data_IF_642173451160
#
_entry.id   IF_642173451160
#
_cell.length_a   1.000
_cell.length_b   1.000
_cell.length_c   1.000
_cell.angle_alpha   90.00
_cell.angle_beta   90.00
_cell.angle_gamma   90.00
#
_symmetry.space_group_name_H-M   'P 1'
#
loop_
_entity.id
_entity.type
_entity.pdbx_description
1 polymer ?
#
# COMPACT_ATOMS: atom_id res chain seq x y z
N UNK A 1 7.64 -6.19 28.06
CA UNK A 1 7.78 -7.84 28.05
C UNK A 1 7.41 -7.92 26.32
N UNK A 2 8.12 -8.96 26.04
CA UNK A 2 8.69 -9.31 24.04
C UNK A 2 6.80 -9.61 23.79
N UNK A 3 6.53 -8.84 22.93
CA UNK A 3 5.36 -9.56 22.11
C UNK A 3 5.34 -10.84 21.65
N UNK A 4 4.26 -11.72 21.86
CA UNK A 4 3.87 -12.57 21.33
C UNK A 4 3.30 -12.24 19.62
N UNK A 5 4.04 -11.95 18.73
CA UNK A 5 3.97 -12.07 17.40
C UNK A 5 2.52 -12.81 17.13
N UNK A 6 2.21 -14.16 16.45
CA UNK A 6 1.11 -14.72 16.74
C UNK A 6 -0.55 -14.56 17.38
N UNK A 7 0.01 -13.71 18.39
CA UNK A 7 -1.40 -13.21 19.28
C UNK A 7 -1.72 -12.03 19.10
N UNK A 8 -0.81 -11.07 18.96
CA UNK A 8 -1.10 -9.54 18.58
C UNK A 8 -1.61 -9.52 16.92
N UNK A 9 -1.01 -10.12 16.14
CA UNK A 9 -1.28 -10.41 14.91
C UNK A 9 -2.45 -10.02 13.99
N UNK A 10 -2.70 -8.91 13.30
CA UNK A 10 -4.34 -8.39 13.38
C UNK A 10 -5.32 -8.31 14.48
N UNK A 11 -4.95 -8.27 15.82
CA UNK A 11 -5.57 -7.95 16.89
C UNK A 11 -6.12 -6.95 17.24
N UNK A 12 -6.01 -5.93 16.44
CA UNK A 12 -6.65 -4.74 16.00
C UNK A 12 -7.64 -4.49 14.74
N UNK A 13 -7.98 -5.45 13.75
CA UNK A 13 -8.93 -5.75 12.38
C UNK A 13 -9.84 -6.38 12.58
N UNK A 14 -10.96 -5.94 11.82
CA UNK A 14 -12.13 -6.33 11.81
C UNK A 14 -12.41 -7.68 10.66
N UNK A 15 -10.99 -8.56 10.59
CA UNK A 15 -10.75 -9.37 9.56
C UNK A 15 -12.08 -10.60 9.29
N UNK A 16 -11.99 -11.42 8.38
CA UNK A 16 -12.33 -12.84 8.03
C UNK A 16 -13.00 -13.57 9.87
N UNK A 17 -12.23 -13.85 10.13
CA UNK A 17 -12.23 -14.54 11.80
C UNK A 17 -12.73 -13.98 12.86
N UNK A 18 -12.59 -12.45 13.24
CA UNK A 18 -13.43 -11.86 13.70
C UNK A 18 -14.92 -11.75 13.15
N UNK A 19 -15.11 -11.64 11.74
CA UNK A 19 -16.46 -11.65 11.34
C UNK A 19 -16.95 -12.83 11.02
N UNK A 20 -16.31 -14.01 11.20
CA UNK A 20 -16.76 -15.73 11.37
C UNK A 20 -17.60 -15.30 12.74
N UNK A 21 -16.66 -15.48 13.61
CA UNK A 21 -16.94 -15.43 15.31
C UNK A 21 -18.21 -14.86 15.37
N UNK A 22 -18.26 -13.47 14.88
CA UNK A 22 -18.79 -12.20 15.55
C UNK A 22 -20.46 -12.25 14.86
N UNK A 23 -20.59 -12.17 13.35
CA UNK A 23 -21.51 -12.47 12.44
C UNK A 23 -22.14 -14.05 13.11
N UNK A 24 -23.79 -13.51 12.70
CA UNK A 24 -24.91 -14.95 12.26
C UNK A 24 -24.13 -15.64 11.19
N UNK A 25 -24.06 -16.95 11.15
CA UNK A 25 -23.89 -17.26 9.62
C UNK A 25 -24.24 -17.44 8.71
N UNK A 26 -25.06 -17.42 8.21
CA UNK A 26 -26.07 -16.52 7.17
C UNK A 26 -25.59 -15.22 6.82
N UNK A 27 -25.74 -14.13 7.64
CA UNK A 27 -24.92 -13.06 7.58
C UNK A 27 -23.55 -13.22 6.98
N UNK A 28 -22.95 -13.78 7.66
CA UNK A 28 -21.31 -14.02 7.35
C UNK A 28 -21.36 -14.45 5.81
N UNK A 29 -22.01 -15.39 5.32
CA UNK A 29 -21.93 -15.98 4.17
C UNK A 29 -22.71 -15.24 2.98
N UNK A 30 -23.98 -14.44 3.60
CA UNK A 30 -24.21 -13.70 2.50
C UNK A 30 -23.16 -12.34 2.21
N UNK A 31 -22.54 -11.88 3.06
CA UNK A 31 -21.61 -10.78 3.02
C UNK A 31 -20.95 -11.48 2.51
N UNK A 32 -19.90 -12.23 2.61
CA UNK A 32 -18.89 -12.95 1.85
C UNK A 32 -18.85 -13.32 0.52
N UNK A 33 -20.13 -13.90 -0.31
CA UNK A 33 -20.55 -13.41 -1.49
C UNK A 33 -20.83 -12.55 -2.31
N UNK A 34 -21.27 -11.82 -1.42
CA UNK A 34 -21.60 -10.01 -1.95
C UNK A 34 -19.96 -9.65 -2.15
N UNK A 35 -19.13 -9.79 -1.47
CA UNK A 35 -17.64 -9.20 -1.82
C UNK A 35 -16.76 -9.68 -3.05
N UNK A 36 -17.21 -10.79 -2.84
CA UNK A 36 -17.00 -12.36 -3.80
C UNK A 36 -17.19 -11.47 -4.92
N UNK A 37 -18.80 -11.34 -5.16
CA UNK A 37 -19.61 -11.28 -6.75
C UNK A 37 -19.32 -10.03 -6.84
N UNK A 38 -18.34 -8.74 -6.03
CA UNK A 38 -19.13 -7.28 -6.47
C UNK A 38 -20.09 -6.92 -6.77
N UNK A 39 -21.20 -6.89 -5.75
CA UNK A 39 -22.52 -6.73 -5.44
C UNK A 39 -22.74 -6.05 -4.36
N UNK A 40 -23.34 -4.62 -4.94
CA UNK A 40 -24.23 -3.72 -3.52
C UNK A 40 -24.34 -4.46 -2.65
N UNK A 41 -24.34 -4.26 -1.12
CA UNK A 41 -24.52 -4.77 -0.01
C UNK A 41 -25.75 -4.40 0.35
N UNK A 42 -26.80 -5.28 0.63
CA UNK A 42 -28.08 -5.23 1.27
C UNK A 42 -28.35 -4.78 2.69
N UNK A 43 -28.85 -3.69 2.79
CA UNK A 43 -29.03 -2.60 4.37
C UNK A 43 -29.39 -3.47 5.64
N UNK A 44 -29.92 -4.79 4.94
CA UNK A 44 -30.14 -5.26 6.41
C UNK A 44 -28.94 -6.39 6.18
N UNK A 45 -28.21 -6.69 6.02
CA UNK A 45 -26.68 -7.38 5.78
C UNK A 45 -26.03 -6.36 6.78
N UNK A 46 -26.07 -4.74 6.04
CA UNK A 46 -25.13 -3.69 6.63
C UNK A 46 -25.51 -3.50 8.39
N UNK A 47 -26.81 -3.25 8.63
CA UNK A 47 -27.02 -3.30 10.00
C UNK A 47 -27.05 -4.20 11.02
N UNK A 48 -26.64 -5.48 10.59
CA UNK A 48 -25.94 -6.58 11.01
C UNK A 48 -24.61 -6.28 11.15
N UNK A 49 -23.96 -6.24 10.27
CA UNK A 49 -22.07 -6.04 10.51
C UNK A 49 -21.98 -4.83 11.02
N UNK A 50 -22.85 -3.63 10.77
CA UNK A 50 -22.50 -2.25 11.68
C UNK A 50 -22.34 -2.23 12.99
N UNK A 51 -23.43 -3.18 13.30
CA UNK A 51 -23.79 -3.71 14.86
C UNK A 51 -23.05 -4.19 15.10
N UNK A 52 -22.30 -5.36 14.89
CA UNK A 52 -21.37 -6.23 15.24
C UNK A 52 -19.62 -5.65 14.97
N UNK A 53 -19.44 -4.82 14.41
CA UNK A 53 -18.87 -4.27 13.82
C UNK A 53 -18.14 -3.01 14.90
N UNK A 54 -19.24 -2.02 15.12
CA UNK A 54 -19.14 -1.01 16.49
C UNK A 54 -18.90 -1.80 17.95
N UNK A 55 -19.75 -3.39 18.46
CA UNK A 55 -19.67 -3.99 19.64
C UNK A 55 -17.63 -4.28 19.93
N UNK A 56 -17.40 -4.94 18.19
CA UNK A 56 -16.12 -4.91 18.57
C UNK A 56 -15.25 -4.06 18.70
N UNK A 57 -15.37 -2.95 18.21
CA UNK A 57 -14.74 -1.78 18.02
C UNK A 57 -14.44 -1.34 19.50
N UNK A 58 -15.59 -1.18 20.01
CA UNK A 58 -16.19 -0.84 21.85
C UNK A 58 -15.41 -1.76 22.53
N UNK A 59 -14.73 -3.51 22.40
CA UNK A 59 -14.26 -3.80 23.22
C UNK A 59 -12.71 -4.23 22.58
N UNK A 60 -12.57 -2.96 21.98
CA UNK A 60 -11.10 -2.64 21.84
C UNK A 60 -10.86 -1.41 21.54
N UNK A 61 -11.78 -0.74 22.54
CA UNK A 61 -11.76 0.40 23.05
C UNK A 61 -11.90 2.12 22.69
N UNK A 62 -12.28 1.74 21.29
CA UNK A 62 -12.79 2.59 20.22
C UNK A 62 -14.40 3.67 20.95
N UNK A 63 -14.18 4.32 20.75
CA UNK A 63 -15.17 5.65 21.35
C UNK A 63 -15.73 6.39 20.25
N UNK A 64 -15.11 6.15 19.41
CA UNK A 64 -15.51 7.13 17.57
C UNK A 64 -15.21 6.08 16.94
N UNK A 65 -15.95 6.16 15.12
CA UNK A 65 -15.96 5.79 13.88
C UNK A 65 -15.45 6.92 13.14
N UNK A 66 -14.91 6.56 12.04
CA UNK A 66 -14.38 7.26 10.69
C UNK A 66 -14.58 6.62 9.70
N UNK A 67 -15.32 7.54 8.63
CA UNK A 67 -15.08 6.69 6.75
C UNK A 67 -13.17 7.24 6.67
N UNK A 68 -12.71 6.51 6.52
CA UNK A 68 -11.13 6.32 6.29
C UNK A 68 -10.73 6.37 4.94
N UNK A 69 -10.53 7.35 4.21
CA UNK A 69 -10.09 7.74 2.79
C UNK A 69 -8.99 8.53 2.46
N UNK A 70 -8.48 8.21 1.32
CA UNK A 70 -7.56 8.59 0.65
C UNK A 70 -7.59 10.00 -0.34
N UNK A 71 -8.19 11.48 0.07
CA UNK A 71 -8.04 11.83 -1.09
C UNK A 71 -7.10 12.54 -1.85
N UNK A 72 -7.02 13.68 -2.72
CA UNK A 72 -6.31 14.16 -3.84
C UNK A 72 -5.32 15.15 -3.01
N UNK A 73 -4.76 15.00 -1.79
CA UNK A 73 -4.15 15.78 -0.98
C UNK A 73 -2.97 14.68 -0.48
N UNK A 74 -2.86 13.73 -1.46
CA UNK A 74 -1.42 12.66 -0.85
C UNK A 74 -1.33 12.17 0.74
N UNK A 75 -2.31 12.79 0.93
CA UNK A 75 -2.54 12.17 2.52
C UNK A 75 -4.13 11.39 2.91
N UNK A 76 -3.79 10.38 3.72
CA UNK A 76 -5.11 10.12 4.53
C UNK A 76 -6.23 11.21 4.83
N UNK A 77 -7.26 10.93 5.34
CA UNK A 77 -8.41 12.19 5.60
C UNK A 77 -9.15 11.32 6.81
N UNK A 78 -9.92 11.86 8.24
CA UNK A 78 -10.83 11.11 8.99
C UNK A 78 -11.47 12.24 9.64
N UNK A 79 -12.89 11.95 9.66
CA UNK A 79 -13.62 12.98 10.36
C UNK A 79 -14.12 11.61 11.40
N UNK A 80 -14.18 12.33 12.70
CA UNK A 80 -14.17 11.30 13.88
C UNK A 80 -15.35 12.01 14.25
N UNK A 81 -16.14 10.69 14.76
CA UNK A 81 -18.02 11.16 14.97
C UNK A 81 -17.64 9.77 16.10
N UNK A 82 -18.65 10.39 16.78
CA UNK A 82 -19.02 9.75 18.48
C UNK A 82 -20.20 8.42 18.14
N UNK A 83 -19.91 7.25 18.62
CA UNK A 83 -20.76 6.44 18.92
C UNK A 83 -22.14 6.76 19.61
N UNK A 84 -21.97 7.91 20.71
CA UNK A 84 -22.79 8.55 21.55
C UNK A 84 -24.57 9.28 20.58
N UNK A 85 -25.31 8.52 20.99
CA UNK A 85 -26.61 8.63 20.23
C UNK A 85 -27.38 8.89 21.46
N UNK A 86 -27.81 10.19 21.78
CA UNK A 86 -28.81 10.56 23.36
C UNK A 86 -30.08 10.17 23.38
N UNK A 87 -30.64 9.47 24.09
CA UNK A 87 -31.89 9.53 24.21
C UNK A 87 -32.59 10.45 25.12
N UNK A 88 -34.14 10.33 24.81
CA UNK A 88 -35.23 11.53 25.27
C UNK A 88 -35.22 11.27 26.61
N UNK A 89 -35.15 10.23 27.26
CA UNK A 89 -34.99 10.43 29.38
C UNK A 89 -33.75 10.75 29.45
N UNK A 90 -32.58 11.17 28.82
CA UNK A 90 -31.26 11.97 29.56
C UNK A 90 -29.88 10.89 29.28
N UNK A 91 -30.36 9.58 28.90
CA UNK A 91 -29.72 8.31 28.90
C UNK A 91 -28.77 8.18 27.66
N UNK A 92 -27.65 7.85 27.25
CA UNK A 92 -27.14 7.76 26.02
C UNK A 92 -26.50 6.54 25.86
N UNK A 93 -26.72 5.77 24.43
CA UNK A 93 -26.50 4.54 24.15
C UNK A 93 -25.68 4.74 22.89
N UNK A 94 -24.69 3.40 23.04
CA UNK A 94 -24.03 3.25 21.46
C UNK A 94 -24.56 2.83 20.39
N UNK A 95 -24.51 3.90 19.67
CA UNK A 95 -24.87 3.26 17.99
C UNK A 95 -24.35 3.49 17.17
N UNK A 96 -24.58 2.91 15.91
CA UNK A 96 -23.85 2.73 14.66
C UNK A 96 -24.56 1.77 13.68
N UNK A 97 -25.14 2.30 12.57
CA UNK A 97 -25.99 2.14 11.59
C UNK A 97 -25.19 1.43 10.56
N UNK A 98 -26.44 0.64 9.57
CA UNK A 98 -25.85 0.34 8.50
C UNK A 98 -25.50 1.03 7.47
N UNK A 99 -25.95 2.52 7.55
CA UNK A 99 -26.64 3.38 6.92
C UNK A 99 -25.12 4.10 6.61
N UNK A 100 -24.68 4.45 7.82
CA UNK A 100 -23.63 5.01 8.32
C UNK A 100 -21.92 4.20 7.56
N UNK A 101 -22.60 2.82 7.97
CA UNK A 101 -21.56 1.82 7.28
C UNK A 101 -21.47 1.99 5.87
N UNK A 102 -22.24 1.52 5.24
CA UNK A 102 -22.38 1.90 3.59
C UNK A 102 -22.10 3.12 3.15
N UNK A 103 -22.90 4.30 3.68
CA UNK A 103 -22.32 5.63 3.12
C UNK A 103 -22.24 6.65 3.88
N UNK A 104 -21.44 7.37 4.09
CA UNK A 104 -21.41 8.59 4.86
C UNK A 104 -20.98 9.94 3.73
N UNK A 105 -21.38 10.93 4.58
CA UNK A 105 -21.46 12.35 3.44
C UNK A 105 -20.45 13.33 4.57
N UNK A 106 -19.65 13.36 4.31
CA UNK A 106 -18.32 14.38 4.86
C UNK A 106 -18.35 15.60 4.10
N UNK A 107 -18.64 16.85 4.91
CA UNK A 107 -18.31 17.97 4.03
C UNK A 107 -17.08 17.91 3.17
N UNK A 108 -16.78 18.01 1.80
CA UNK A 108 -16.22 18.27 1.01
C UNK A 108 -15.61 19.53 0.53
N UNK A 109 -16.13 20.45 1.05
CA UNK A 109 -15.77 21.94 0.22
C UNK A 109 -13.99 21.76 0.71
N UNK A 110 -13.54 21.33 1.29
CA UNK A 110 -11.71 21.73 1.83
C UNK A 110 -10.91 20.76 0.99
N UNK A 111 -11.71 19.75 0.25
CA UNK A 111 -10.95 19.14 -0.16
C UNK A 111 -10.47 19.06 -2.03
N UNK A 112 -9.09 19.20 -2.73
CA UNK A 112 -8.98 19.38 -3.60
C UNK A 112 -9.61 18.71 -4.53
N UNK A 113 -10.28 19.43 -5.65
CA UNK A 113 -11.05 18.61 -6.70
C UNK A 113 -10.66 19.13 -7.91
N UNK A 114 -9.39 19.56 -8.23
CA UNK A 114 -8.50 19.62 -9.50
C UNK A 114 -9.28 20.43 -10.28
N UNK A 115 -10.51 21.07 -9.71
CA UNK A 115 -11.36 22.33 -10.80
C UNK A 115 -12.18 21.29 -11.27
N UNK A 116 -13.00 19.93 -11.00
CA UNK A 116 -14.09 19.38 -11.31
C UNK A 116 -15.55 20.07 -10.53
N UNK A 117 -15.33 20.68 -9.64
CA UNK A 117 -16.55 21.20 -9.15
C UNK A 117 -16.53 22.36 -8.81
N UNK A 118 -17.88 23.00 -8.94
CA UNK A 118 -17.44 24.61 -7.79
C UNK A 118 -18.17 24.64 -6.07
N UNK A 119 -17.63 25.07 -5.26
CA UNK A 119 -17.96 25.55 -3.88
C UNK A 119 -18.75 24.86 -3.27
N UNK A 120 -20.05 25.24 -4.20
CA UNK A 120 -21.69 25.20 -3.82
C UNK A 120 -22.02 23.93 -3.67
N UNK A 121 -21.26 23.25 -4.92
CA UNK A 121 -21.65 21.89 -5.32
C UNK A 121 -20.40 20.57 -4.05
N UNK A 122 -20.10 21.51 -2.97
CA UNK A 122 -19.11 20.53 -1.95
C UNK A 122 -19.35 19.29 -1.46
N UNK A 123 -20.74 19.00 -1.39
CA UNK A 123 -20.90 17.59 -1.33
C UNK A 123 -20.30 16.24 -1.69
N UNK A 124 -19.73 15.55 -0.79
CA UNK A 124 -19.01 14.71 -0.96
C UNK A 124 -19.65 13.36 -0.44
N UNK A 125 -19.32 11.74 -0.59
CA UNK A 125 -19.64 10.99 -0.67
C UNK A 125 -18.47 9.89 -0.39
N UNK A 126 -18.40 9.24 0.59
CA UNK A 126 -17.72 8.41 1.36
C UNK A 126 -18.65 6.77 1.16
N UNK A 127 -18.01 6.00 0.59
CA UNK A 127 -18.53 4.68 0.48
C UNK A 127 -17.92 3.20 0.92
N UNK A 128 -18.22 2.45 1.60
CA UNK A 128 -17.44 1.96 2.22
C UNK A 128 -16.70 0.31 1.71
N UNK A 129 -15.54 0.21 1.49
CA UNK A 129 -14.75 -0.61 0.65
C UNK A 129 -14.37 -2.11 1.24
N UNK A 130 -15.44 -3.32 1.68
CA UNK A 130 -15.66 -4.08 1.75
C UNK A 130 -14.29 -5.20 1.91
N UNK A 131 -13.83 -4.66 0.87
CA UNK A 131 -12.54 -5.52 0.46
C UNK A 131 -11.38 -5.47 0.62
N UNK A 132 -11.24 -4.14 2.00
CA UNK A 132 -10.25 -3.83 2.42
C UNK A 132 -10.94 -4.01 4.04
N UNK A 133 -10.45 -4.77 5.31
CA UNK A 133 -10.84 -4.82 6.13
C UNK A 133 -11.11 -2.98 7.44
N UNK A 134 -12.20 -2.79 8.25
CA UNK A 134 -12.09 -2.35 8.79
C UNK A 134 -11.29 -2.41 10.11
N UNK A 135 -10.44 -1.29 10.81
CA UNK A 135 -8.93 -1.58 11.51
C UNK A 135 -9.52 -0.31 12.80
N UNK A 136 -9.06 -0.72 14.49
CA UNK A 136 -9.26 0.33 15.37
C UNK A 136 -7.70 0.87 15.42
N UNK A 137 -7.93 2.05 15.29
CA UNK A 137 -6.15 3.17 15.47
C UNK A 137 -6.64 3.86 16.51
N UNK A 138 -5.73 4.49 17.43
CA UNK A 138 -6.15 5.61 18.13
C UNK A 138 -6.99 5.46 19.69
N UNK A 139 -8.00 4.65 19.30
CA UNK A 139 -9.42 4.28 19.75
C UNK A 139 -10.99 4.79 18.60
N UNK A 140 -10.39 4.48 17.56
CA UNK A 140 -11.10 5.34 16.49
C UNK A 140 -11.25 4.06 15.81
N UNK A 141 -12.51 3.34 15.27
CA UNK A 141 -12.81 2.37 14.22
C UNK A 141 -12.95 3.22 12.94
N UNK A 142 -11.63 3.20 12.27
CA UNK A 142 -11.45 3.56 10.92
C UNK A 142 -12.33 2.55 9.81
N UNK A 143 -13.01 2.56 8.46
CA UNK A 143 -13.67 2.65 7.86
C UNK A 143 -12.76 2.46 6.27
N UNK A 144 -12.32 1.25 5.74
CA UNK A 144 -11.80 1.86 4.45
C UNK A 144 -12.86 2.34 3.74
N UNK A 145 -12.71 3.45 2.80
CA UNK A 145 -13.70 3.89 2.08
C UNK A 145 -13.21 4.87 0.66
N UNK A 146 -14.23 4.53 -0.20
CA UNK A 146 -13.64 4.98 -1.50
C UNK A 146 -14.66 6.90 -1.38
N UNK A 147 -13.91 7.80 -2.10
CA UNK A 147 -14.63 9.20 -1.81
C UNK A 147 -15.08 9.65 -3.03
N UNK A 148 -16.02 10.20 -3.43
CA UNK A 148 -16.85 10.83 -4.87
C UNK A 148 -17.15 11.67 -4.50
N UNK A 149 -17.87 12.54 -5.09
CA UNK A 149 -18.46 13.86 -5.65
C UNK A 149 -20.15 13.59 -5.57
N UNK A 150 -20.67 14.74 -5.53
CA UNK A 150 -22.19 14.43 -5.60
C UNK A 150 -22.44 14.16 -7.05
N UNK A 151 -21.27 14.18 -8.01
CA UNK A 151 -22.10 13.95 -9.65
C UNK A 151 -21.26 12.15 -10.11
N UNK A 152 -20.96 11.91 -8.91
CA UNK A 152 -19.90 10.60 -9.14
C UNK A 152 -18.56 10.33 -9.32
N UNK A 153 -17.73 11.52 -9.66
CA UNK A 153 -16.41 12.01 -9.86
C UNK A 153 -15.67 11.51 -8.75
N UNK A 154 -14.47 10.78 -8.95
CA UNK A 154 -13.95 9.83 -7.88
C UNK A 154 -12.74 11.29 -7.52
N UNK A 155 -12.86 11.68 -6.22
CA UNK A 155 -12.28 12.84 -5.20
C UNK A 155 -10.83 12.20 -4.76
N UNK A 156 -10.64 10.71 -4.95
CA UNK A 156 -10.13 10.23 -4.25
C UNK A 156 -8.92 9.03 -4.97
N UNK A 157 -7.94 8.71 -4.38
CA UNK A 157 -7.08 7.58 -4.86
C UNK A 157 -7.44 6.37 -5.41
N UNK A 158 -8.63 6.22 -4.55
CA UNK A 158 -9.04 4.20 -4.08
C UNK A 158 -10.08 4.28 -5.35
N UNK A 159 -10.80 5.08 -5.73
CA UNK A 159 -11.72 4.67 -6.81
C UNK A 159 -11.11 4.37 -8.40
N UNK A 160 -10.01 5.29 -8.39
CA UNK A 160 -9.27 4.73 -9.54
C UNK A 160 -8.60 3.27 -10.18
N UNK A 161 -7.71 3.62 -8.20
CA UNK A 161 -6.92 1.75 -8.16
C UNK A 161 -8.07 1.05 -8.82
N UNK A 162 -8.93 0.72 -7.99
CA UNK A 162 -10.35 -0.16 -8.20
C UNK A 162 -10.67 -0.13 -9.72
N UNK A 163 -11.25 0.19 -9.98
CA UNK A 163 -11.44 0.58 -11.74
C UNK A 163 -10.12 -0.20 -12.03
N UNK A 164 -8.70 0.45 -12.27
CA UNK A 164 -7.74 0.33 -13.06
C UNK A 164 -7.72 -1.48 -12.67
N UNK A 165 -8.05 -1.87 -11.12
CA UNK A 165 -7.84 -3.42 -10.97
C UNK A 165 -8.92 -4.20 -11.93
N UNK A 166 -10.28 -3.66 -11.65
CA UNK A 166 -11.58 -4.26 -12.55
C UNK A 166 -11.13 -4.17 -14.13
N UNK A 167 -10.62 -3.46 -14.39
CA UNK A 167 -10.17 -3.51 -16.32
C UNK A 167 -9.17 -4.22 -16.43
N UNK A 168 -8.37 -4.48 -15.84
CA UNK A 168 -7.18 -5.20 -15.70
C UNK A 168 -7.67 -6.93 -15.73
N UNK A 169 -8.41 -7.04 -15.04
CA UNK A 169 -9.05 -8.44 -14.16
C UNK A 169 -9.74 -9.00 -15.90
N UNK A 170 -11.14 -8.20 -16.14
CA UNK A 170 -11.62 -8.36 -17.59
C UNK A 170 -10.45 -8.62 -18.60
N UNK A 171 -9.50 -8.00 -18.84
CA UNK A 171 -8.38 -8.75 -19.80
C UNK A 171 -7.73 -9.34 -19.64
N UNK A 172 -7.17 -9.18 -18.86
CA UNK A 172 -6.31 -10.81 -18.25
C UNK A 172 -7.77 -12.14 -18.69
N UNK A 173 -8.55 -11.84 -17.93
CA UNK A 173 -9.52 -13.41 -18.05
C UNK A 173 -9.55 -13.83 -19.86
N UNK A 174 -10.07 -12.63 -20.37
CA UNK A 174 -10.03 -12.26 -21.72
C UNK A 174 -9.06 -13.35 -22.44
N UNK A 175 -8.01 -13.06 -22.10
CA UNK A 175 -6.23 -13.65 -22.53
C UNK A 175 -6.40 -14.99 -22.04
N UNK A 176 -6.67 -15.18 -20.47
CA UNK A 176 -6.75 -16.93 -20.14
C UNK A 176 -7.63 -17.53 -20.95
N UNK A 177 -8.69 -16.66 -21.01
CA UNK A 177 -10.18 -17.74 -22.10
C UNK A 177 -9.15 -18.23 -23.49
N UNK A 178 -8.38 -17.58 -24.07
CA UNK A 178 -8.03 -17.73 -25.15
C UNK A 178 -6.70 -19.11 -25.12
N UNK A 179 -6.03 -19.27 -24.28
CA UNK A 179 -5.30 -20.30 -23.31
C UNK A 179 -5.90 -21.58 -23.18
N UNK A 180 -7.50 -21.84 -23.40
CA UNK A 180 -8.29 -22.48 -22.37
C UNK A 180 -8.95 -22.69 -21.36
N UNK A 181 -8.27 -21.31 -20.25
CA UNK A 181 -8.39 -21.37 -18.95
C UNK A 181 -10.08 -20.81 -18.47
N UNK A 182 -10.56 -21.76 -18.37
CA UNK A 182 -11.89 -21.43 -18.06
C UNK A 182 -12.54 -21.60 -16.19
N UNK A 183 -11.49 -22.43 -15.64
CA UNK A 183 -11.87 -22.38 -14.37
C UNK A 183 -11.38 -20.90 -13.08
N UNK A 184 -10.38 -20.37 -13.47
CA UNK A 184 -10.32 -18.68 -13.34
C UNK A 184 -11.57 -18.19 -13.09
N UNK A 185 -11.47 -17.21 -12.23
CA UNK A 185 -12.75 -16.70 -12.40
C UNK A 185 -12.46 -14.86 -12.01
N UNK A 186 -11.15 -14.83 -11.56
CA UNK A 186 -10.45 -14.23 -11.21
C UNK A 186 -9.25 -13.83 -11.21
N UNK A 187 -8.59 -12.24 -11.48
CA UNK A 187 -7.49 -11.92 -11.76
C UNK A 187 -6.95 -10.78 -10.57
N UNK A 188 -6.03 -10.90 -9.56
CA UNK A 188 -5.79 -10.08 -8.40
C UNK A 188 -4.56 -9.53 -9.21
N UNK A 189 -4.25 -7.89 -9.13
CA UNK A 189 -2.85 -7.52 -8.94
C UNK A 189 -2.58 -7.64 -7.19
N UNK A 190 -1.38 -7.77 -7.69
CA UNK A 190 -0.93 -7.35 -6.20
C UNK A 190 0.70 -6.32 -6.15
N UNK A 191 1.30 -5.46 -5.18
CA UNK A 191 1.81 -5.35 -4.78
C UNK A 191 2.90 -5.45 -3.47
N UNK A 192 4.23 -5.44 -3.35
CA UNK A 192 4.72 -5.45 -1.89
C UNK A 192 5.75 -3.87 -2.41
N UNK A 193 5.42 -2.91 -1.47
CA UNK A 193 6.04 -1.47 -1.55
C UNK A 193 6.95 -1.70 -0.23
N UNK A 194 8.00 -1.42 -0.98
CA UNK A 194 9.53 -0.90 0.23
C UNK A 194 9.60 0.43 0.24
N UNK A 195 9.56 0.62 1.58
CA UNK A 195 9.32 2.28 2.24
C UNK A 195 10.59 2.39 2.79
N UNK A 196 11.34 3.38 2.22
CA UNK A 196 12.01 4.16 3.13
C UNK A 196 11.60 5.34 3.49
N UNK A 197 12.63 5.74 4.01
CA UNK A 197 12.93 7.06 5.11
C UNK A 197 13.79 7.17 5.78
N UNK A 198 13.83 8.37 6.51
CA UNK A 198 15.12 8.95 7.38
C UNK A 198 14.22 9.14 8.75
N UNK A 199 15.36 8.95 9.67
CA UNK A 199 15.21 9.37 11.23
C UNK A 199 16.50 10.30 11.25
N UNK A 200 15.48 11.60 11.85
CA UNK A 200 16.26 12.64 12.83
C UNK A 200 15.75 12.92 14.15
N UNK A 201 17.09 13.13 14.86
CA UNK A 201 16.66 13.27 16.42
C UNK A 201 15.65 14.90 16.31
N UNK A 202 15.00 15.03 17.41
CA UNK A 202 13.64 15.72 17.49
C UNK A 202 14.22 17.20 17.60
N UNK A 203 15.72 17.56 18.70
CA UNK A 203 16.18 18.57 18.78
C UNK A 203 16.87 19.07 17.81
N UNK A 204 17.81 18.30 16.95
CA UNK A 204 17.97 18.90 15.59
C UNK A 204 17.21 19.80 14.31
N UNK A 205 16.10 18.58 14.74
CA UNK A 205 14.76 18.98 13.82
C UNK A 205 14.55 20.14 13.99
N UNK A 206 13.84 20.22 15.23
CA UNK A 206 13.50 21.76 15.89
C UNK A 206 14.01 22.94 15.51
N UNK A 207 15.84 22.61 15.43
CA UNK A 207 16.43 23.95 14.57
C UNK A 207 16.59 24.31 13.33
N UNK A 208 15.87 23.23 12.44
CA UNK A 208 15.76 23.21 11.16
C UNK A 208 14.32 23.98 10.59
N UNK A 209 13.85 24.91 10.77
CA UNK A 209 12.50 25.35 9.96
C UNK A 209 12.44 24.95 8.27
N UNK A 210 13.58 25.11 7.72
CA UNK A 210 13.48 24.67 6.22
C UNK A 210 13.33 22.90 6.26
N UNK A 211 13.82 22.17 7.17
CA UNK A 211 13.01 20.51 7.44
C UNK A 211 11.61 20.79 7.84
N UNK A 212 11.32 21.54 8.92
CA UNK A 212 9.69 21.61 9.47
C UNK A 212 9.01 21.93 8.41
N UNK A 213 9.14 22.89 7.78
CA UNK A 213 8.27 23.50 6.77
C UNK A 213 7.93 22.92 5.32
N UNK A 214 9.17 22.38 5.06
CA UNK A 214 9.25 22.06 3.75
C UNK A 214 9.95 20.74 3.65
N UNK A 215 9.84 19.46 5.10
CA UNK A 215 10.20 18.54 4.63
C UNK A 215 11.92 18.61 4.39
N UNK A 216 12.50 18.99 3.75
CA UNK A 216 14.04 18.91 3.38
C UNK A 216 14.50 20.54 3.66
N UNK A 217 16.13 19.94 3.73
CA UNK A 217 17.00 21.19 3.47
C UNK A 217 16.83 21.89 2.48
N UNK A 218 16.71 23.06 2.46
CA UNK A 218 16.73 24.14 1.54
C UNK A 218 18.74 24.79 1.38
N UNK A 219 19.49 24.52 2.80
CA UNK A 219 20.86 24.86 2.66
C UNK A 219 21.53 24.01 3.10
N UNK A 220 22.28 24.15 3.18
CA UNK A 220 23.66 23.23 4.68
C UNK A 220 24.89 22.81 3.71
N UNK A 221 25.80 23.12 4.29
CA UNK A 221 27.42 22.17 4.12
C UNK A 221 26.96 20.76 4.29
N UNK A 222 27.98 19.76 3.78
CA UNK A 222 27.92 18.58 3.05
C UNK A 222 28.52 18.31 4.85
N UNK A 223 27.98 17.07 5.06
CA UNK A 223 28.80 16.63 6.30
C UNK A 223 29.81 16.06 6.10
N UNK A 224 30.93 16.43 7.06
CA UNK A 224 31.98 15.73 7.24
C UNK A 224 32.72 14.39 7.26
N UNK A 225 31.36 13.64 7.54
CA UNK A 225 30.71 12.21 6.98
C UNK A 225 30.18 11.82 6.09
N UNK A 226 30.46 11.76 4.52
CA UNK A 226 29.86 11.62 3.81
C UNK A 226 28.81 9.84 3.43
N UNK A 227 28.11 10.12 3.02
CA UNK A 227 27.84 8.77 2.35
C UNK A 227 28.96 7.21 1.03
N UNK A 228 30.33 8.22 1.40
CA UNK A 228 31.38 7.66 0.96
C UNK A 228 32.01 6.11 1.33
N UNK A 229 31.50 5.87 2.44
CA UNK A 229 31.83 4.42 3.18
C UNK A 229 30.75 3.91 3.19
N UNK A 230 31.31 2.57 2.20
CA UNK A 230 30.05 1.35 2.09
C UNK A 230 29.33 0.88 3.62
N UNK A 231 30.07 1.56 4.96
CA UNK A 231 29.79 0.80 5.94
C UNK A 231 28.57 0.61 6.66
N UNK A 232 27.42 1.47 6.16
CA UNK A 232 25.74 1.70 6.42
C UNK A 232 24.90 1.33 5.87
N UNK A 233 24.78 0.27 4.57
CA UNK A 233 24.34 -0.33 3.61
C UNK A 233 24.20 -1.99 4.78
N UNK A 234 23.00 -2.00 4.77
CA UNK A 234 23.56 -3.60 5.33
C UNK A 234 24.19 -2.89 6.74
N UNK A 235 25.06 -2.38 7.11
CA UNK A 235 25.36 -2.10 8.96
C UNK A 235 24.42 -2.38 9.82
N UNK A 236 25.07 -2.47 11.25
CA UNK A 236 24.81 -2.31 12.11
C UNK A 236 23.98 -1.52 12.56
N UNK A 237 22.47 -1.95 13.21
CA UNK A 237 21.28 -0.76 13.47
C UNK A 237 21.85 -0.45 14.43
N UNK A 238 21.70 1.32 15.12
CA UNK A 238 21.71 1.31 16.43
C UNK A 238 20.77 1.12 17.30
N UNK A 239 20.81 0.85 18.20
CA UNK A 239 20.03 0.30 19.20
C UNK A 239 18.58 1.22 19.36
N UNK A 240 19.08 2.57 19.56
CA UNK A 240 17.93 3.36 19.29
C UNK A 240 16.82 3.18 18.12
N UNK A 241 17.45 3.13 17.69
CA UNK A 241 16.93 3.18 16.01
C UNK A 241 15.96 1.97 15.68
N UNK A 242 16.90 0.58 16.39
CA UNK A 242 16.43 -0.48 16.87
C UNK A 242 15.11 -0.64 17.59
N UNK A 243 15.10 -0.06 18.61
CA UNK A 243 14.07 0.04 19.44
C UNK A 243 13.06 0.68 18.70
N UNK A 244 12.84 1.82 18.04
CA UNK A 244 11.89 2.32 17.15
C UNK A 244 11.27 1.29 16.05
N UNK A 245 11.95 0.78 15.59
CA UNK A 245 11.68 -0.60 14.56
C UNK A 245 10.68 -1.92 14.86
N UNK A 246 11.69 -1.96 16.77
CA UNK A 246 10.61 -3.03 17.13
C UNK A 246 8.94 -2.35 17.76
N UNK A 247 9.30 -1.33 18.08
CA UNK A 247 7.77 -0.57 18.16
C UNK A 247 7.12 -0.52 17.07
N UNK A 248 7.71 -0.33 15.79
CA UNK A 248 7.04 -0.18 14.52
C UNK A 248 6.28 -1.35 14.19
N UNK A 249 7.47 -2.40 14.74
CA UNK A 249 6.76 -3.64 14.29
C UNK A 249 5.55 -4.31 14.80
N UNK A 250 5.78 -4.06 16.33
CA UNK A 250 4.61 -4.46 17.01
C UNK A 250 2.97 -3.47 16.88
N UNK A 251 3.20 -2.19 16.47
CA UNK A 251 2.28 -1.54 16.01
C UNK A 251 1.77 -2.00 14.39
N UNK A 252 2.68 -2.31 13.61
CA UNK A 252 2.18 -2.23 12.10
C UNK A 252 1.68 -4.01 12.48
N UNK A 253 2.05 -5.14 13.29
CA UNK A 253 1.49 -6.54 13.04
C UNK A 253 0.38 -6.54 13.94
N UNK A 254 -0.36 -5.87 14.93
CA UNK A 254 -1.44 -5.59 15.45
C UNK A 254 -2.64 -4.86 14.52
N UNK A 255 -2.42 -4.27 13.25
CA UNK A 255 -2.65 -3.56 12.30
C UNK A 255 -3.36 -5.00 10.91
N UNK A 256 -2.37 -6.02 11.19
CA UNK A 256 -2.28 -7.00 10.49
C UNK A 256 -1.21 -7.12 9.29
N UNK A 257 -0.99 -5.82 9.37
CA UNK A 257 0.88 -5.94 8.44
C UNK A 257 1.55 -6.76 8.46
N UNK A 258 2.07 -7.20 7.25
CA UNK A 258 3.29 -8.06 7.26
C UNK A 258 4.18 -7.59 7.02
N UNK A 259 4.67 -6.88 8.22
CA UNK A 259 6.20 -6.24 8.24
C UNK A 259 7.26 -7.45 8.35
N UNK A 260 8.18 -7.34 7.53
CA UNK A 260 9.33 -8.54 7.07
C UNK A 260 10.55 -8.20 7.61
N UNK A 261 10.61 -7.35 6.67
CA UNK A 261 12.31 -7.19 6.21
C UNK A 261 12.58 -5.35 6.77
N UNK A 262 13.65 -5.15 7.52
CA UNK A 262 13.89 -3.75 7.70
C UNK A 262 15.47 -4.07 7.81
N UNK A 263 16.32 -2.21 7.63
CA UNK A 263 17.69 -2.39 7.60
C UNK A 263 17.73 -1.43 7.27
N UNK A 264 19.66 -0.62 7.37
CA UNK A 264 20.11 0.20 7.09
C UNK A 264 19.81 0.42 5.25
N UNK A 265 19.73 1.85 4.87
CA UNK A 265 19.82 2.23 3.52
C UNK A 265 20.91 2.86 3.51
N UNK A 266 21.60 3.14 2.07
CA UNK A 266 22.65 3.60 1.94
C UNK A 266 23.09 4.75 2.43
N UNK A 267 22.45 6.09 2.43
CA UNK A 267 22.65 7.36 2.73
C UNK A 267 22.35 7.08 4.67
N UNK A 268 23.29 8.09 5.17
CA UNK A 268 23.07 8.40 6.76
C UNK A 268 22.01 8.35 6.95
N UNK A 269 21.19 7.95 8.35
CA UNK A 269 20.15 7.59 8.77
C UNK A 269 18.95 7.47 8.21
N UNK A 270 19.07 7.07 6.95
CA UNK A 270 18.12 6.44 5.92
C UNK A 270 17.87 4.35 6.09
N UNK A 271 16.49 4.54 6.23
CA UNK A 271 16.10 2.92 6.71
C UNK A 271 15.20 2.86 5.90
N UNK A 272 15.02 1.48 5.76
CA UNK A 272 14.12 1.16 5.01
C UNK A 272 12.63 0.39 5.66
N UNK A 273 11.78 -0.01 5.50
CA UNK A 273 10.62 -1.14 5.71
C UNK A 273 10.13 -1.73 4.39
N UNK A 274 9.93 -2.94 4.75
CA UNK A 274 9.36 -3.66 3.31
C UNK A 274 8.28 -4.59 4.28
N UNK A 275 6.69 -4.40 3.65
CA UNK A 275 5.88 -5.85 4.01
C UNK A 275 6.06 -6.68 2.96
N UNK A 276 5.10 -8.25 3.44
CA UNK A 276 4.94 -9.29 2.40
C UNK A 276 4.04 -8.82 1.16
N UNK A 277 3.83 -8.63 -0.16
CA UNK A 277 3.16 -8.07 -1.32
C UNK A 277 1.75 -8.79 -0.34
N UNK A 278 0.74 -8.07 -0.66
CA UNK A 278 -0.78 -8.34 -0.67
C UNK A 278 -1.81 -7.63 -2.27
N UNK A 279 -2.60 -8.03 -2.26
CA UNK A 279 -3.33 -7.61 -3.43
C UNK A 279 -3.39 -5.38 -3.59
N UNK A 280 -3.12 -5.64 -4.61
CA UNK A 280 -2.79 -4.21 -4.58
C UNK A 280 -3.76 -3.06 -3.89
N UNK A 281 -5.07 -2.87 -3.95
CA UNK A 281 -6.13 -2.51 -2.94
C UNK A 281 -5.50 -2.45 -1.32
N UNK A 282 -5.36 -3.60 -0.86
CA UNK A 282 -4.29 -3.47 0.74
C UNK A 282 -3.73 -3.36 0.46
N UNK A 283 -2.33 -3.58 -0.07
CA UNK A 283 -0.81 -3.19 0.09
C UNK A 283 -0.96 -1.52 -0.09
N UNK A 284 -1.66 -0.65 -0.93
CA UNK A 284 -1.77 0.71 -0.47
C UNK A 284 -2.28 1.26 0.12
N UNK A 285 -3.47 0.85 1.10
CA UNK A 285 -4.38 0.57 2.34
C UNK A 285 -3.20 0.58 3.40
N UNK A 286 -2.37 -0.50 3.61
CA UNK A 286 -1.81 -0.76 4.22
C UNK A 286 -0.14 0.05 4.61
N UNK A 287 0.11 0.38 3.35
CA UNK A 287 0.90 1.32 3.25
C UNK A 287 0.86 2.90 3.89
N UNK A 288 0.11 3.14 3.22
CA UNK A 288 -0.75 4.71 3.94
C UNK A 288 -0.48 4.65 5.23
N UNK A 289 -1.42 3.83 6.45
CA UNK A 289 -1.37 3.36 7.45
C UNK A 289 0.35 3.26 8.48
N UNK A 290 0.97 2.51 7.93
CA UNK A 290 2.34 2.24 7.90
C UNK A 290 3.19 3.91 7.87
N UNK A 291 2.99 4.56 6.56
CA UNK A 291 3.65 6.19 6.84
C UNK A 291 3.24 6.53 7.92
N UNK A 292 2.39 6.72 8.35
CA UNK A 292 1.49 7.56 9.17
C UNK A 292 1.73 6.63 10.90
N UNK A 293 2.06 5.65 11.31
CA UNK A 293 2.34 4.93 12.09
C UNK A 293 3.68 5.30 12.35
N UNK A 294 4.66 5.51 11.53
CA UNK A 294 6.15 5.54 11.27
C UNK A 294 6.03 6.77 11.86
N UNK A 295 6.06 7.79 11.60
CA UNK A 295 5.82 9.27 12.16
C UNK A 295 5.05 9.39 12.94
N UNK A 296 4.09 8.51 13.85
CA UNK A 296 3.84 8.84 15.50
C UNK A 296 4.83 7.71 16.30
N UNK A 297 5.10 6.79 15.93
CA UNK A 297 6.09 6.26 16.72
C UNK A 297 7.29 6.65 16.49
N UNK A 298 7.78 7.29 15.88
CA UNK A 298 9.57 7.99 15.49
C UNK A 298 8.93 9.69 16.64
N UNK A 299 7.98 10.19 16.91
CA UNK A 299 8.13 11.17 18.00
C UNK A 299 7.79 10.55 19.59
N UNK A 300 7.72 8.88 19.84
CA UNK A 300 7.67 8.60 20.94
C UNK A 300 9.36 8.12 21.27
N UNK A 301 10.14 8.13 20.22
CA UNK A 301 11.44 7.85 20.28
C UNK A 301 12.26 9.19 20.35
N UNK A 302 11.66 9.92 20.74
CA UNK A 302 12.10 11.28 20.53
C UNK A 302 13.12 12.04 18.88
N UNK A 303 12.44 11.48 17.66
CA UNK A 303 12.55 11.28 16.76
C UNK A 303 11.42 11.80 15.60
N UNK A 304 12.18 12.35 14.19
CA UNK A 304 10.98 12.32 13.42
C UNK A 304 11.32 11.79 12.42
N UNK A 305 10.47 10.93 11.91
CA UNK A 305 10.30 9.85 10.83
C UNK A 305 10.15 11.47 9.69
N UNK A 306 11.09 11.36 8.54
CA UNK A 306 11.35 11.57 7.12
C UNK A 306 10.71 10.72 5.71
N UNK A 307 9.28 11.15 5.18
CA UNK A 307 9.34 10.66 3.89
C UNK A 307 9.39 11.43 2.73
N UNK A 308 10.15 12.48 2.90
CA UNK A 308 10.03 13.17 1.75
C UNK A 308 11.56 12.67 0.76
N UNK A 309 11.49 12.68 -0.58
CA UNK A 309 11.88 11.46 -0.96
C UNK A 309 13.67 12.34 -1.69
N UNK A 310 13.53 13.42 -0.85
CA UNK A 310 15.00 14.03 -0.83
C UNK A 310 14.96 15.07 0.30
N UNK A 311 15.22 14.68 1.12
CA UNK A 311 15.34 15.51 2.54
C UNK A 311 16.70 15.99 2.50
N UNK A 312 17.77 15.65 1.95
CA UNK A 312 19.52 15.65 2.18
C UNK A 312 19.87 16.13 0.91
N UNK A 313 20.70 17.39 0.49
CA UNK A 313 21.44 17.14 -0.49
C UNK A 313 22.70 16.59 -0.57
N UNK A 314 22.77 15.80 -1.35
CA UNK A 314 24.22 15.23 -1.81
C UNK A 314 24.58 14.18 -1.35
N UNK A 315 23.01 13.18 -0.86
CA UNK A 315 23.13 12.13 -0.31
C UNK A 315 22.12 11.23 -0.81
N UNK A 316 22.12 9.70 -0.93
CA UNK A 316 20.87 9.02 -1.29
C UNK A 316 19.63 9.93 -1.07
N UNK A 317 18.59 9.70 -2.22
CA UNK A 317 17.25 10.08 -1.26
C UNK A 317 16.30 8.29 -1.14
N UNK A 318 15.46 9.03 -0.68
CA UNK A 318 14.18 7.59 -0.19
C UNK A 318 13.50 7.33 -1.10
N UNK A 319 12.95 6.23 -1.69
CA UNK A 319 12.47 5.37 -2.20
C UNK A 319 11.26 4.89 -2.16
N UNK A 320 10.29 4.50 -3.31
CA UNK A 320 9.46 3.38 -2.77
C UNK A 320 9.34 2.70 -4.03
N UNK A 321 9.82 1.76 -3.64
CA UNK A 321 9.65 0.79 -4.85
C UNK A 321 8.18 -0.38 -4.94
N UNK A 322 7.62 -0.94 -5.90
CA UNK A 322 6.34 -1.31 -6.51
C UNK A 322 7.21 -2.76 -7.04
N UNK A 323 6.95 -3.45 -6.15
CA UNK A 323 7.35 -4.96 -6.47
C UNK A 323 5.70 -5.34 -7.29
N UNK A 324 5.54 -5.20 -8.33
CA UNK A 324 4.01 -5.51 -9.05
C UNK A 324 3.65 -6.75 -9.68
N UNK A 325 2.73 -7.82 -9.64
CA UNK A 325 2.37 -8.35 -10.15
C UNK A 325 1.08 -9.13 -10.34
N UNK A 326 0.57 -10.07 -10.99
CA UNK A 326 -0.82 -10.55 -11.92
C UNK A 326 -1.08 -11.97 -10.99
N UNK A 327 -1.84 -12.15 -10.15
CA UNK A 327 -2.58 -13.46 -9.81
C UNK A 327 -3.49 -13.75 -10.00
N UNK A 328 -4.24 -15.21 -10.31
CA UNK A 328 -4.73 -15.57 -10.62
C UNK A 328 -5.79 -16.21 -9.18
N UNK A 329 -7.10 -16.13 -9.26
CA UNK A 329 -8.09 -17.04 -8.14
C UNK A 329 -7.50 -18.39 -7.60
N UNK A 330 -7.25 -18.83 -8.10
CA UNK A 330 -6.11 -20.14 -8.15
C UNK A 330 -4.64 -20.44 -7.81
N UNK A 331 -4.29 -19.26 -7.65
CA UNK A 331 -2.62 -18.91 -7.17
C UNK A 331 -1.69 -19.27 -7.82
N UNK A 332 -2.03 -18.74 -9.37
CA UNK A 332 -0.81 -18.69 -10.08
C UNK A 332 -0.49 -17.28 -10.20
N UNK A 333 0.72 -17.15 -10.61
CA UNK A 333 1.47 -15.46 -10.80
C UNK A 333 1.33 -15.86 -12.22
N UNK A 334 0.88 -14.92 -13.15
CA UNK A 334 1.18 -14.55 -14.54
C UNK A 334 2.35 -14.59 -14.77
N UNK A 335 3.20 -13.42 -13.70
CA UNK A 335 4.36 -12.95 -14.28
C UNK A 335 5.62 -14.06 -13.92
N UNK A 336 5.06 -15.14 -13.42
CA UNK A 336 6.46 -16.13 -13.37
C UNK A 336 6.55 -16.99 -14.44
N UNK A 337 8.08 -17.18 -14.87
CA UNK A 337 8.56 -17.48 -16.24
C UNK A 337 8.11 -19.12 -16.27
N UNK A 338 8.71 -19.68 -14.88
CA UNK A 338 8.78 -21.09 -15.04
C UNK A 338 9.93 -21.68 -15.11
N UNK A 339 10.12 -23.32 -15.09
CA UNK A 339 11.39 -23.43 -15.95
C UNK A 339 12.10 -23.23 -16.71
N UNK A 340 11.20 -23.71 -17.78
CA UNK A 340 11.52 -23.27 -19.50
C UNK A 340 10.74 -22.11 -19.68
N UNK A 341 11.41 -20.76 -19.50
CA UNK A 341 10.81 -19.83 -20.18
C UNK A 341 9.91 -19.64 -21.63
N UNK A 342 10.98 -20.02 -22.65
CA UNK A 342 10.36 -20.01 -24.00
C UNK A 342 9.59 -21.37 -24.00
N UNK A 343 9.37 -21.75 -23.71
CA UNK A 343 8.42 -22.88 -23.46
C UNK A 343 6.52 -22.36 -23.12
N UNK A 344 6.55 -21.11 -22.17
CA UNK A 344 5.49 -20.92 -21.42
C UNK A 344 5.08 -19.50 -22.04
N UNK A 345 4.48 -19.82 -23.75
CA UNK A 345 3.72 -18.85 -24.29
C UNK A 345 2.51 -18.11 -23.56
N UNK A 346 1.88 -18.71 -22.59
CA UNK A 346 1.15 -17.37 -21.73
C UNK A 346 1.67 -15.71 -20.86
N UNK A 347 3.58 -16.55 -19.77
CA UNK A 347 4.11 -16.20 -19.64
C UNK A 347 4.21 -14.84 -20.71
N UNK A 348 5.23 -15.55 -21.84
CA UNK A 348 5.52 -14.39 -22.93
C UNK A 348 4.81 -13.66 -23.77
N UNK A 349 3.31 -13.88 -23.25
CA UNK A 349 2.55 -12.94 -24.24
C UNK A 349 2.09 -11.57 -23.22
N UNK A 350 2.00 -12.11 -21.62
CA UNK A 350 2.06 -11.17 -20.75
C UNK A 350 2.69 -10.18 -20.36
N UNK A 351 4.25 -11.16 -20.39
CA UNK A 351 5.55 -9.56 -20.74
C UNK A 351 5.55 -9.21 -21.65
N UNK A 352 5.06 -9.78 -23.16
CA UNK A 352 5.54 -8.80 -24.40
C UNK A 352 4.36 -7.72 -24.33
N UNK A 353 3.36 -7.94 -23.74
CA UNK A 353 2.17 -7.20 -23.60
C UNK A 353 2.52 -5.91 -22.37
N UNK A 354 3.31 -6.26 -21.44
CA UNK A 354 3.77 -5.00 -20.27
C UNK A 354 4.80 -4.51 -20.90
N UNK A 355 5.59 -5.21 -22.12
CA UNK A 355 6.86 -4.32 -22.65
C UNK A 355 6.30 -3.24 -23.57
N UNK A 356 5.19 -4.20 -24.56
CA UNK A 356 4.33 -2.75 -24.99
C UNK A 356 3.63 -1.51 -24.64
N UNK A 357 2.83 -1.95 -23.34
CA UNK A 357 2.24 -1.16 -22.60
C UNK A 357 3.55 -0.01 -22.07
N UNK A 358 4.56 -0.62 -21.44
CA UNK A 358 5.41 0.45 -21.36
C UNK A 358 5.84 1.31 -21.87
N UNK A 359 6.34 0.37 -23.22
CA UNK A 359 6.93 1.56 -24.77
C UNK A 359 5.50 2.62 -24.94
N UNK A 360 4.45 2.08 -24.92
CA UNK A 360 3.40 3.05 -25.50
C UNK A 360 2.66 4.08 -24.89
N UNK A 361 2.66 4.12 -23.52
CA UNK A 361 2.49 4.68 -22.16
C UNK A 361 3.90 5.42 -21.64
N UNK A 362 4.78 5.57 -22.05
CA UNK A 362 6.16 5.86 -21.58
C UNK A 362 5.82 7.48 -20.63
N UNK A 363 4.77 8.23 -20.97
CA UNK A 363 4.70 9.27 -20.20
C UNK A 363 3.35 9.45 -19.44
N UNK A 364 2.46 8.17 -19.59
CA UNK A 364 1.73 7.94 -18.58
C UNK A 364 2.37 7.62 -17.63
N UNK A 365 3.12 6.68 -17.32
CA UNK A 365 4.18 5.99 -16.30
C UNK A 365 4.66 7.46 -15.46
N UNK A 366 5.27 7.96 -15.96
CA UNK A 366 6.27 9.28 -15.63
C UNK A 366 5.08 9.76 -15.00
N UNK A 367 4.12 10.54 -15.37
CA UNK A 367 3.42 11.24 -15.06
C UNK A 367 2.87 10.76 -13.79
N UNK A 368 2.77 9.42 -13.64
CA UNK A 368 2.02 8.78 -12.46
C UNK A 368 2.64 9.02 -11.12
N UNK A 369 4.24 9.37 -11.25
CA UNK A 369 5.22 9.04 -10.27
C UNK A 369 5.79 10.31 -9.99
N UNK A 370 5.84 11.66 -10.76
CA UNK A 370 6.13 13.05 -10.67
C UNK A 370 5.60 13.95 -9.31
N UNK A 371 6.79 14.65 -8.78
CA UNK A 371 6.29 15.52 -7.90
C UNK A 371 7.28 16.04 -7.68
N UNK A 372 7.13 17.31 -7.11
CA UNK A 372 7.92 18.42 -7.03
C UNK A 372 9.19 17.51 -6.35
N UNK A 373 9.21 17.08 -5.19
CA UNK A 373 9.88 16.41 -4.50
C UNK A 373 10.73 15.21 -5.12
N UNK A 374 10.26 14.30 -5.73
CA UNK A 374 10.28 13.22 -6.77
C UNK A 374 11.76 13.67 -7.29
N UNK A 375 11.74 14.95 -8.03
CA UNK A 375 12.37 15.49 -9.61
C UNK A 375 13.58 16.13 -8.29
N UNK A 376 13.93 16.30 -7.37
CA UNK A 376 14.69 16.09 -6.77
C UNK A 376 15.61 14.95 -6.13
N UNK A 377 14.90 13.69 -6.61
CA UNK A 377 15.52 12.03 -6.58
C UNK A 377 16.01 11.67 -7.81
N UNK A 378 15.05 11.86 -8.67
CA UNK A 378 15.12 10.88 -10.07
C UNK A 378 16.16 11.65 -10.79
N UNK A 379 16.98 10.51 -11.13
CA UNK A 379 18.13 11.04 -12.34
C UNK A 379 19.85 11.11 -10.98
N UNK A 380 19.49 10.84 -9.77
CA UNK A 380 20.67 10.87 -8.91
C UNK A 380 21.06 9.44 -8.70
N UNK A 381 22.17 9.55 -7.56
CA UNK A 381 22.49 8.36 -7.05
C UNK A 381 21.41 7.27 -6.34
N UNK A 382 21.34 6.39 -6.97
CA UNK A 382 20.43 4.78 -7.34
C UNK A 382 19.26 5.31 -7.60
N UNK A 383 18.51 6.54 -8.02
CA UNK A 383 17.39 6.94 -8.34
C UNK A 383 17.75 6.84 -9.58
N UNK A 384 16.41 5.95 -10.67
CA UNK A 384 15.67 5.56 -11.98
C UNK A 384 16.36 7.40 -12.47
N UNK A 385 16.31 7.67 -13.67
CA UNK A 385 16.42 8.87 -14.20
C UNK A 385 15.04 8.66 -15.01
N UNK A 386 14.56 10.10 -15.16
CA UNK A 386 12.80 10.28 -16.11
C UNK A 386 12.89 9.80 -17.32
N UNK A 387 13.75 8.63 -17.78
CA UNK A 387 13.19 7.92 -18.90
C UNK A 387 13.03 6.36 -18.37
N UNK A 388 11.71 5.87 -18.87
CA UNK A 388 11.40 5.05 -18.60
C UNK A 388 12.12 4.17 -19.98
N UNK A 389 12.27 2.84 -18.79
CA UNK A 389 13.04 1.64 -19.60
C UNK A 389 12.25 -0.14 -19.04
N UNK A 390 12.38 -0.74 -19.29
CA UNK A 390 12.33 -2.64 -18.82
C UNK A 390 13.98 -3.12 -18.56
N UNK A 391 13.93 -3.47 -18.23
CA UNK A 391 15.50 -4.11 -17.91
C UNK A 391 14.43 -5.51 -17.41
N UNK A 392 14.89 -6.79 -18.69
CA UNK A 392 14.63 -8.62 -18.65
C UNK A 392 15.51 -9.37 -18.28
N UNK A 393 16.75 -9.05 -18.73
CA UNK A 393 17.97 -9.44 -18.10
C UNK A 393 18.39 -10.33 -19.37
N UNK A 394 19.53 -11.05 -19.48
CA UNK A 394 19.80 -11.65 -20.91
C UNK A 394 19.51 -12.62 -21.39
N UNK A 395 19.06 -13.70 -20.00
CA UNK A 395 18.30 -14.78 -20.29
C UNK A 395 16.52 -14.52 -21.29
N UNK A 396 15.98 -13.43 -20.71
CA UNK A 396 14.73 -13.34 -21.06
C UNK A 396 14.72 -12.52 -22.25
N UNK A 397 15.62 -11.35 -22.67
CA UNK A 397 15.74 -11.33 -23.95
C UNK A 397 16.58 -11.73 -24.99
N UNK A 398 17.23 -12.44 -24.93
CA UNK A 398 17.70 -13.46 -26.06
C UNK A 398 16.70 -14.67 -26.46
N UNK A 399 15.22 -15.13 -25.21
CA UNK A 399 14.75 -15.48 -25.94
C UNK A 399 13.52 -14.65 -26.59
N UNK A 400 13.37 -13.00 -26.20
CA UNK A 400 12.61 -12.73 -27.15
C UNK A 400 13.15 -11.66 -28.34
N UNK A 401 14.55 -11.61 -28.54
CA UNK A 401 14.75 -11.38 -30.09
C UNK A 401 14.95 -13.08 -30.81
N UNK A 402 15.43 -13.96 -30.10
CA UNK A 402 15.37 -15.61 -30.95
C UNK A 402 13.67 -15.77 -31.40
N UNK A 403 12.44 -15.24 -30.72
CA UNK A 403 11.14 -15.23 -31.46
C UNK A 403 11.29 -14.28 -32.30
N UNK A 404 11.67 -13.40 -32.70
CA UNK A 404 11.75 -12.08 -33.40
C UNK A 404 12.01 -11.79 -34.54
N UNK A 405 13.44 -12.83 -34.42
CA UNK A 405 14.12 -13.22 -35.42
C UNK A 405 13.68 -14.37 -36.20
N UNK A 406 12.85 -15.51 -35.58
CA UNK A 406 12.51 -16.59 -35.61
C UNK A 406 13.72 -17.89 -35.32
N UNK A 407 14.59 -17.76 -34.96
CA UNK A 407 15.68 -18.58 -34.51
C UNK A 407 15.07 -19.80 -33.13
N UNK A 408 15.63 -20.39 -33.38
CA UNK A 408 15.54 -21.51 -32.06
C UNK A 408 16.41 -20.95 -30.73
N UNK A 409 15.41 -20.54 -29.72
CA UNK A 409 16.76 -20.26 -28.07
C UNK A 409 17.56 -21.90 -28.22
N UNK A 410 18.54 -21.24 -27.77
CA UNK A 410 19.92 -22.51 -27.13
C UNK A 410 20.00 -22.19 -25.65
N UNK A 411 19.24 -23.03 -25.35
CA UNK A 411 18.88 -23.30 -23.74
C UNK A 411 20.50 -23.78 -23.07
N UNK A 412 21.13 -22.29 -22.34
CA UNK A 412 22.34 -22.38 -21.79
C UNK A 412 22.32 -23.31 -20.81
N UNK A 413 21.11 -23.89 -19.96
CA UNK A 413 21.10 -24.91 -18.73
C UNK A 413 21.51 -23.15 -17.73
N UNK A 414 20.80 -23.75 -16.66
CA UNK A 414 20.72 -23.09 -15.52
C UNK A 414 22.34 -23.25 -14.98
N UNK A 415 22.81 -21.55 -15.18
CA UNK A 415 24.27 -22.05 -14.78
C UNK A 415 24.70 -22.37 -12.76
N UNK A 416 25.17 -23.35 -12.90
CA UNK A 416 25.23 -23.94 -11.37
C UNK A 416 26.20 -22.84 -10.91
N UNK A 417 25.76 -22.00 -10.04
CA UNK A 417 26.56 -20.79 -9.23
C UNK A 417 27.95 -22.18 -8.78
N UNK A 418 28.88 -21.50 -9.18
CA UNK A 418 30.39 -22.26 -8.25
C UNK A 418 30.58 -20.75 -7.77
N UNK A 419 30.40 -21.08 -6.51
CA UNK A 419 31.29 -20.41 -5.61
C UNK A 419 32.53 -20.47 -5.11
N UNK A 420 32.94 -21.90 -5.13
CA UNK A 420 33.94 -22.07 -4.92
C UNK A 420 34.57 -22.76 -3.24
N UNK A 421 33.37 -23.33 -2.47
CA UNK A 421 33.29 -22.97 -1.29
C UNK A 421 32.25 -24.35 -1.01
N UNK A 422 32.65 -25.43 -0.72
CA UNK A 422 32.02 -26.65 -0.46
C UNK A 422 31.32 -26.94 0.76
N UNK A 423 31.09 -25.51 1.40
CA UNK A 423 30.46 -25.89 2.56
C UNK A 423 29.20 -24.94 2.58
N UNK A 424 29.48 -23.64 1.54
CA UNK A 424 28.04 -22.76 1.20
C UNK A 424 27.38 -23.97 0.28
N UNK A 425 25.64 -23.67 0.53
CA UNK A 425 25.07 -24.35 -0.19
C UNK A 425 24.71 -24.66 -1.66
#
# INVERSE_FOLDING_TARGET
MRSNVPEIFGSMVFNDAIMRDKLPKDIYKSLKKTIEAGRDLDISIANVVAIAMKDWAIEKGATHYTHWFQPLTGITAEKHDSFISPQNDGRVIMEFSGKELIKGEPDASSFPSGGLRATFEARGYTAWDPTSYAFVKDGVLCIPTAFCSYGGEALDKKTPLLRSMETLNEQVLRILRLFGNTSVRRVATTVGPEQEYFLVDRDVYNKRKDLIYCGRTLFGAMAPKGQEMDDHYFGAILRRVQAYMEDLNDELWKLGILSKTEHNEVAPAQHEMAPIFDTANISIDHNQVTMEIMKNVAKKHNMVCLLHEKPFAGVNGSGKHNNWSMVTDDGVNLLEPGKSPHENAQFLLFLTAIIKAIDEYQDLMRVSIASAGNDHRLGAAEAPPAIMSIFLGDDLEEILECIEKGTSYKNQGAGRMEIGVHVLP
#
